data_IF_765228679394
#
_entry.id   IF_765228679394
#
_cell.length_a   1.000
_cell.length_b   1.000
_cell.length_c   1.000
_cell.angle_alpha   90.00
_cell.angle_beta   90.00
_cell.angle_gamma   90.00
#
_symmetry.space_group_name_H-M   'P 1'
#
loop_
_entity.id
_entity.type
_entity.pdbx_description
1 polymer ?
#
# COMPACT_ATOMS: atom_id res chain seq x y z
N UNK A 1 -38.94 69.67 0.49
CA UNK A 1 -38.61 69.56 -0.87
C UNK A 1 -36.96 69.50 -0.70
N UNK A 2 -36.55 68.06 -0.56
CA UNK A 2 -35.61 67.39 -1.81
C UNK A 2 -36.15 65.67 -1.92
N UNK A 3 -36.91 65.24 -2.95
CA UNK A 3 -36.39 63.78 -3.30
C UNK A 3 -35.11 63.34 -3.74
N UNK A 4 -34.94 61.70 -3.38
CA UNK A 4 -33.23 61.60 -4.24
C UNK A 4 -33.64 60.17 -4.36
N UNK A 5 -34.18 60.07 -5.65
CA UNK A 5 -34.45 59.04 -6.51
C UNK A 5 -33.63 57.93 -6.53
N UNK A 6 -33.38 56.89 -5.26
CA UNK A 6 -32.83 55.95 -5.57
C UNK A 6 -32.97 54.84 -7.30
N UNK A 7 -32.23 55.11 -7.98
CA UNK A 7 -32.01 54.73 -9.47
C UNK A 7 -31.66 52.99 -9.34
N UNK A 8 -32.94 52.50 -9.86
CA UNK A 8 -32.63 50.78 -9.42
C UNK A 8 -31.46 50.56 -10.38
N UNK A 9 -30.85 49.69 -10.09
CA UNK A 9 -29.47 48.95 -10.83
C UNK A 9 -30.01 47.81 -12.20
N UNK A 10 -29.79 48.28 -13.34
CA UNK A 10 -30.45 46.84 -14.29
C UNK A 10 -29.55 46.12 -14.03
N UNK A 11 -29.92 44.89 -13.31
CA UNK A 11 -30.01 43.56 -13.44
C UNK A 11 -29.79 42.32 -14.69
N UNK A 12 -28.56 43.23 -15.91
CA UNK A 12 -28.38 42.27 -16.73
C UNK A 12 -28.44 40.96 -17.04
N UNK A 13 -28.93 40.38 -16.46
CA UNK A 13 -29.43 39.21 -16.76
C UNK A 13 -28.76 38.64 -18.14
N UNK A 14 -27.49 38.53 -18.23
CA UNK A 14 -26.84 38.40 -19.60
C UNK A 14 -26.65 36.58 -19.65
N UNK A 15 -27.36 36.07 -20.35
CA UNK A 15 -27.48 34.80 -20.49
C UNK A 15 -26.67 34.79 -21.76
N UNK A 16 -25.79 34.86 -21.96
CA UNK A 16 -24.09 34.38 -23.02
C UNK A 16 -24.83 32.74 -23.33
N UNK A 17 -25.63 32.47 -24.36
CA UNK A 17 -25.18 30.97 -24.78
C UNK A 17 -24.12 30.31 -25.03
N UNK A 18 -23.25 29.45 -24.28
CA UNK A 18 -21.78 29.22 -23.81
C UNK A 18 -21.73 27.97 -25.07
N UNK A 19 -21.71 27.81 -26.32
CA UNK A 19 -21.42 26.97 -27.39
C UNK A 19 -20.46 25.67 -26.89
N UNK A 20 -19.86 26.03 -26.34
CA UNK A 20 -18.64 25.31 -25.22
C UNK A 20 -20.06 23.95 -24.81
N UNK A 21 -20.53 24.63 -23.61
CA UNK A 21 -21.58 23.39 -22.80
C UNK A 21 -22.27 22.82 -23.61
N UNK A 22 -22.95 23.43 -24.91
CA UNK A 22 -23.88 22.44 -25.43
C UNK A 22 -22.71 21.03 -26.46
N UNK A 23 -21.68 21.60 -26.80
CA UNK A 23 -20.81 20.50 -27.23
C UNK A 23 -20.63 19.59 -25.88
N UNK A 24 -20.13 19.95 -24.81
CA UNK A 24 -19.98 19.01 -24.21
C UNK A 24 -21.28 18.52 -23.61
N UNK A 25 -22.41 18.67 -23.22
CA UNK A 25 -23.35 17.88 -23.40
C UNK A 25 -23.71 16.83 -24.68
N UNK A 26 -23.52 17.36 -26.04
CA UNK A 26 -23.73 16.44 -27.27
C UNK A 26 -23.21 14.99 -26.82
N UNK A 27 -21.54 15.79 -26.53
CA UNK A 27 -20.42 14.45 -26.20
C UNK A 27 -20.35 13.63 -25.86
N UNK A 28 -20.89 13.75 -24.12
CA UNK A 28 -21.18 12.83 -23.25
C UNK A 28 -22.96 12.67 -23.33
N UNK A 29 -23.56 12.77 -23.98
CA UNK A 29 -24.56 11.72 -24.35
C UNK A 29 -24.47 11.16 -25.44
N UNK A 30 -23.73 11.24 -26.75
CA UNK A 30 -23.13 10.35 -27.43
C UNK A 30 -22.29 9.12 -27.04
N UNK A 31 -21.27 9.64 -26.02
CA UNK A 31 -20.49 8.56 -24.97
C UNK A 31 -21.12 7.56 -24.45
N UNK A 32 -22.47 7.58 -23.95
CA UNK A 32 -23.34 7.08 -22.81
C UNK A 32 -24.29 6.11 -24.33
N UNK A 33 -24.62 6.83 -25.15
CA UNK A 33 -25.25 6.13 -26.04
C UNK A 33 -24.63 4.97 -26.62
N UNK A 34 -23.06 5.47 -27.12
CA UNK A 34 -22.10 4.40 -27.58
C UNK A 34 -21.89 3.27 -26.73
N UNK A 35 -22.04 3.59 -25.23
CA UNK A 35 -21.61 3.06 -23.88
C UNK A 35 -22.61 1.98 -23.75
N UNK A 36 -24.16 2.21 -24.32
CA UNK A 36 -25.23 1.51 -23.84
C UNK A 36 -25.51 0.48 -25.45
N UNK A 37 -25.57 1.39 -26.74
CA UNK A 37 -25.63 0.58 -27.90
C UNK A 37 -25.18 0.46 -28.94
N UNK A 38 -23.80 0.81 -28.60
CA UNK A 38 -22.38 0.49 -29.48
C UNK A 38 -21.90 -0.45 -29.62
N UNK A 39 -21.96 -1.63 -28.44
CA UNK A 39 -21.28 -2.97 -28.63
C UNK A 39 -21.68 -3.88 -29.19
N UNK A 40 -22.77 -3.95 -30.45
CA UNK A 40 -23.01 -4.49 -31.37
C UNK A 40 -22.55 -3.80 -32.93
N UNK A 41 -22.71 -2.31 -32.82
CA UNK A 41 -22.62 -1.58 -34.00
C UNK A 41 -21.29 -1.29 -34.15
N UNK A 42 -20.22 -1.20 -33.47
CA UNK A 42 -18.73 -0.51 -33.04
C UNK A 42 -18.08 -1.32 -32.67
N UNK A 43 -17.95 -2.88 -32.84
CA UNK A 43 -16.89 -4.21 -31.79
C UNK A 43 -15.85 -3.97 -31.44
N UNK A 44 -15.23 -3.32 -32.25
CA UNK A 44 -13.83 -2.63 -32.34
C UNK A 44 -13.31 -1.39 -31.35
N UNK A 45 -14.70 -0.75 -30.90
CA UNK A 45 -14.36 0.36 -30.09
C UNK A 45 -14.69 -0.49 -28.44
N UNK A 46 -14.99 -1.68 -28.69
CA UNK A 46 -15.50 -2.36 -27.22
C UNK A 46 -14.77 -3.64 -26.99
N UNK A 47 -14.17 -4.31 -28.10
CA UNK A 47 -13.41 -5.34 -27.85
C UNK A 47 -11.90 -5.03 -29.00
N UNK A 48 -10.54 -4.84 -28.37
CA UNK A 48 -9.39 -4.56 -28.46
C UNK A 48 -9.58 -5.85 -30.04
N UNK A 49 -8.72 -5.49 -31.02
CA UNK A 49 -8.56 -6.22 -32.39
C UNK A 49 -7.12 -7.26 -31.86
N UNK A 50 -7.55 -8.24 -31.83
CA UNK A 50 -6.49 -9.04 -31.40
C UNK A 50 -4.90 -9.10 -31.78
N UNK A 51 -4.94 -8.91 -32.80
CA UNK A 51 -3.63 -8.16 -33.67
C UNK A 51 -2.69 -7.20 -32.91
N UNK A 52 -3.46 -6.67 -32.08
CA UNK A 52 -2.96 -5.24 -31.41
C UNK A 52 -2.55 -5.90 -29.34
N UNK A 53 -2.65 -7.00 -29.25
CA UNK A 53 -2.35 -7.68 -28.20
C UNK A 53 -0.84 -8.06 -28.18
N UNK A 54 0.00 -7.25 -27.28
CA UNK A 54 1.32 -6.55 -27.19
C UNK A 54 1.71 -7.83 -26.35
N UNK A 55 2.76 -8.92 -26.55
CA UNK A 55 2.90 -9.93 -26.27
C UNK A 55 3.96 -9.79 -24.78
N UNK A 56 3.64 -8.68 -23.76
CA UNK A 56 3.90 -8.24 -22.69
C UNK A 56 4.28 -9.67 -21.76
N UNK A 57 3.37 -10.02 -21.19
CA UNK A 57 3.24 -11.80 -20.58
C UNK A 57 4.71 -12.31 -20.92
N UNK A 58 5.35 -12.97 -22.16
CA UNK A 58 5.78 -13.80 -23.02
C UNK A 58 7.27 -12.70 -22.48
N UNK A 59 7.53 -11.65 -22.58
CA UNK A 59 8.59 -10.83 -22.71
C UNK A 59 8.95 -10.38 -20.87
N UNK A 60 8.01 -10.15 -20.17
CA UNK A 60 8.14 -10.22 -18.66
C UNK A 60 8.16 -11.77 -17.90
N UNK A 61 7.95 -12.62 -18.59
CA UNK A 61 8.39 -13.93 -17.74
C UNK A 61 9.60 -14.88 -18.40
N UNK A 62 10.17 -14.39 -19.78
CA UNK A 62 11.62 -14.70 -20.23
C UNK A 62 12.39 -13.72 -19.21
N UNK A 63 12.14 -12.54 -19.29
CA UNK A 63 12.74 -11.50 -18.65
C UNK A 63 12.93 -12.15 -16.92
N UNK A 64 12.23 -12.55 -16.73
CA UNK A 64 11.85 -13.09 -15.26
C UNK A 64 12.92 -14.12 -14.91
N UNK A 65 12.69 -15.10 -15.89
CA UNK A 65 13.39 -16.70 -16.14
C UNK A 65 14.82 -16.16 -16.17
N UNK A 66 15.35 -15.71 -16.92
CA UNK A 66 16.83 -14.41 -17.24
C UNK A 66 17.08 -14.37 -15.41
N UNK A 67 16.42 -13.46 -15.19
CA UNK A 67 16.91 -12.55 -14.30
C UNK A 67 16.92 -13.48 -12.98
N UNK A 68 16.16 -14.76 -13.03
CA UNK A 68 16.38 -15.87 -11.84
C UNK A 68 17.52 -17.09 -11.90
N UNK A 69 17.66 -17.24 -13.05
CA UNK A 69 17.91 -18.49 -13.29
C UNK A 69 19.50 -18.21 -13.69
N UNK A 70 19.59 -17.18 -14.85
CA UNK A 70 20.45 -17.05 -15.75
C UNK A 70 21.75 -15.74 -14.99
N UNK A 71 21.17 -14.33 -14.74
CA UNK A 71 21.63 -13.36 -14.03
C UNK A 71 22.54 -13.74 -12.95
N UNK A 72 23.63 -13.84 -13.11
CA UNK A 72 24.96 -13.82 -12.09
C UNK A 72 25.66 -12.32 -11.90
N UNK A 73 25.80 -12.42 -10.68
CA UNK A 73 26.57 -11.15 -10.52
C UNK A 73 28.01 -11.54 -10.48
N UNK A 74 28.52 -12.67 -11.05
CA UNK A 74 30.02 -13.04 -11.03
C UNK A 74 30.23 -14.20 -9.50
N UNK A 75 29.68 -13.32 -8.75
CA UNK A 75 30.08 -14.23 -7.04
C UNK A 75 29.12 -14.94 -6.65
N UNK A 76 27.58 -14.65 -7.14
CA UNK A 76 26.64 -15.27 -6.60
C UNK A 76 25.32 -14.95 -7.05
N UNK A 77 24.44 -15.65 -7.69
CA UNK A 77 23.20 -15.67 -8.38
C UNK A 77 22.34 -14.30 -7.87
N UNK A 78 21.58 -13.85 -8.72
CA UNK A 78 20.47 -13.07 -8.36
C UNK A 78 19.34 -13.45 -7.41
N UNK A 79 19.18 -15.15 -7.20
CA UNK A 79 17.93 -15.98 -6.71
C UNK A 79 18.66 -15.85 -5.17
N UNK A 80 20.33 -16.33 -4.85
CA UNK A 80 21.08 -15.96 -3.56
C UNK A 80 20.69 -14.96 -3.27
N UNK A 81 21.05 -13.66 -3.70
CA UNK A 81 20.90 -12.53 -3.22
C UNK A 81 19.92 -11.87 -2.35
N UNK A 82 18.45 -12.16 -3.34
CA UNK A 82 17.27 -11.99 -2.75
C UNK A 82 17.36 -13.23 -1.64
N UNK A 83 17.06 -14.07 -1.73
CA UNK A 83 17.03 -15.18 -0.58
C UNK A 83 18.43 -14.76 0.44
N UNK A 84 19.39 -14.25 0.45
CA UNK A 84 19.59 -13.89 1.84
C UNK A 84 19.16 -12.44 2.01
N UNK A 85 18.50 -11.36 1.29
CA UNK A 85 18.05 -10.33 1.82
C UNK A 85 16.69 -10.95 2.69
N UNK A 86 15.90 -11.91 2.20
CA UNK A 86 15.06 -12.42 2.88
C UNK A 86 15.51 -13.11 4.43
N UNK A 87 16.19 -13.90 4.46
CA UNK A 87 16.98 -14.48 5.48
C UNK A 87 17.52 -13.68 6.64
N UNK A 88 17.86 -12.44 5.87
CA UNK A 88 18.33 -11.16 7.15
C UNK A 88 16.60 -10.40 7.59
N UNK A 89 15.45 -10.43 6.87
CA UNK A 89 14.62 -10.26 7.78
C UNK A 89 13.72 -11.11 8.58
N UNK A 90 14.18 -12.63 7.75
CA UNK A 90 13.27 -13.61 8.68
C UNK A 90 14.01 -14.43 10.02
N UNK A 91 15.02 -13.51 10.10
CA UNK A 91 15.87 -14.11 11.61
C UNK A 91 15.09 -13.34 13.10
N UNK A 92 14.53 -11.56 12.82
CA UNK A 92 14.31 -11.03 13.65
C UNK A 92 12.55 -11.41 13.44
N UNK A 93 12.18 -11.70 12.54
CA UNK A 93 10.57 -11.64 12.12
C UNK A 93 10.20 -13.15 13.05
N UNK A 94 10.90 -14.30 12.95
CA UNK A 94 10.93 -15.23 13.68
C UNK A 94 11.10 -15.35 15.01
N UNK A 95 11.71 -14.32 15.18
CA UNK A 95 11.90 -14.10 17.09
C UNK A 95 10.64 -13.28 17.59
N UNK A 96 10.40 -12.45 16.90
CA UNK A 96 9.13 -11.79 17.52
C UNK A 96 8.13 -12.55 17.03
N UNK A 97 7.74 -13.33 15.90
CA UNK A 97 6.87 -13.66 15.73
C UNK A 97 6.66 -14.94 16.71
N UNK A 98 7.92 -15.81 16.91
CA UNK A 98 7.78 -16.84 18.23
C UNK A 98 7.54 -16.11 19.96
N UNK A 99 7.98 -15.22 19.98
CA UNK A 99 7.84 -14.29 20.93
C UNK A 99 6.31 -14.22 21.41
N UNK A 100 5.72 -13.53 20.21
CA UNK A 100 4.18 -13.00 20.64
C UNK A 100 3.18 -14.01 19.63
N UNK A 101 3.02 -15.06 19.32
CA UNK A 101 2.29 -15.68 18.86
C UNK A 101 2.79 -17.21 18.60
N UNK A 102 3.67 -18.02 18.21
CA UNK A 102 3.86 -19.73 18.14
C UNK A 102 4.49 -20.02 19.53
N UNK A 103 5.09 -19.45 20.07
CA UNK A 103 6.09 -19.68 21.01
C UNK A 103 7.44 -20.25 20.51
N UNK A 104 8.59 -20.73 20.84
CA UNK A 104 9.41 -21.35 20.82
C UNK A 104 8.87 -22.85 20.29
N UNK A 105 8.67 -22.91 19.08
CA UNK A 105 8.78 -24.55 18.80
C UNK A 105 9.96 -25.11 18.24
N UNK A 106 10.24 -26.38 18.56
CA UNK A 106 11.25 -27.41 17.75
C UNK A 106 10.94 -28.41 16.54
N UNK A 107 11.10 -28.40 15.89
CA UNK A 107 10.76 -29.25 14.64
C UNK A 107 9.87 -28.75 13.62
N UNK A 108 9.47 -29.98 12.81
CA UNK A 108 8.79 -28.84 11.76
C UNK A 108 7.02 -29.62 11.52
N UNK A 109 6.15 -29.21 10.80
CA UNK A 109 4.50 -29.72 11.11
C UNK A 109 4.06 -30.15 12.11
N UNK A 110 3.58 -30.92 12.19
CA UNK A 110 2.43 -31.85 13.57
C UNK A 110 3.47 -32.34 14.16
N UNK A 111 4.98 -32.30 14.52
CA UNK A 111 5.88 -33.03 15.58
C UNK A 111 6.82 -31.67 16.04
N UNK A 112 5.83 -30.69 15.60
CA UNK A 112 6.79 -29.58 16.60
C UNK A 112 6.27 -29.26 18.25
N UNK A 113 7.55 -29.86 18.95
CA UNK A 113 7.27 -29.29 20.25
C UNK A 113 7.61 -27.86 20.46
N UNK A 114 6.73 -27.24 21.61
CA UNK A 114 7.25 -25.99 22.26
C UNK A 114 7.86 -26.42 23.22
N UNK A 115 9.12 -25.80 22.98
CA UNK A 115 10.00 -25.53 23.87
C UNK A 115 9.53 -24.33 25.01
N UNK A 116 9.59 -23.04 24.70
CA UNK A 116 9.33 -22.34 25.59
C UNK A 116 8.10 -21.71 24.92
N UNK A 117 6.90 -20.98 25.73
CA UNK A 117 5.63 -21.09 25.94
C UNK A 117 6.21 -19.10 25.04
N UNK A 118 4.94 -18.81 24.51
CA UNK A 118 4.51 -17.73 24.20
C UNK A 118 4.52 -16.40 25.37
N UNK A 119 4.58 -15.50 25.37
CA UNK A 119 4.35 -14.47 26.20
C UNK A 119 2.80 -14.46 26.38
N UNK A 120 2.90 -14.66 27.66
CA UNK A 120 1.05 -14.53 28.23
C UNK A 120 0.52 -13.12 27.76
N UNK A 121 -1.20 -13.63 27.28
CA UNK A 121 -1.60 -11.98 27.16
C UNK A 121 -1.81 -11.02 27.52
N UNK A 122 -1.98 -11.34 29.36
CA UNK A 122 -1.79 -10.65 30.26
C UNK A 122 -0.92 -10.28 30.58
N UNK A 123 0.01 -10.66 30.02
CA UNK A 123 1.60 -10.31 30.63
C UNK A 123 1.73 -8.36 29.57
N UNK A 124 1.52 -9.36 28.21
CA UNK A 124 1.73 -8.16 26.73
C UNK A 124 0.93 -6.93 27.01
N UNK A 125 -0.39 -7.39 27.38
CA UNK A 125 -1.38 -6.14 27.62
C UNK A 125 -0.80 -5.04 28.52
N UNK A 126 -0.23 -5.83 30.05
CA UNK A 126 0.12 -5.18 31.12
C UNK A 126 1.59 -4.38 30.35
N UNK A 127 2.24 -4.88 29.69
CA UNK A 127 3.63 -4.17 29.08
C UNK A 127 3.28 -3.38 28.02
N UNK A 128 2.52 -3.24 27.49
CA UNK A 128 2.27 -2.22 26.38
C UNK A 128 1.05 -0.81 27.19
N UNK A 129 0.52 -1.22 27.83
CA UNK A 129 -0.60 -0.47 28.93
C UNK A 129 0.59 0.39 29.54
N UNK A 130 1.85 -0.21 30.15
CA UNK A 130 2.58 0.69 31.10
C UNK A 130 3.69 1.36 30.12
N UNK A 131 3.98 0.73 28.85
CA UNK A 131 4.96 1.72 27.97
C UNK A 131 4.08 2.65 27.62
N UNK A 132 2.78 2.38 26.98
CA UNK A 132 1.97 3.80 26.66
C UNK A 132 1.71 4.78 27.62
N UNK A 133 1.81 4.41 28.75
CA UNK A 133 1.19 5.12 30.22
C UNK A 133 2.88 6.08 30.20
N UNK A 134 3.84 5.33 30.37
CA UNK A 134 5.41 6.57 29.92
C UNK A 134 5.45 7.39 28.87
N UNK A 135 5.07 6.90 27.74
CA UNK A 135 5.67 7.72 26.65
C UNK A 135 4.71 8.83 26.56
N UNK A 136 3.29 8.78 26.86
CA UNK A 136 1.97 9.62 26.16
C UNK A 136 1.03 9.63 27.47
N UNK A 137 1.39 9.19 28.45
CA UNK A 137 0.46 9.27 29.44
C UNK A 137 -0.86 8.58 29.59
N UNK A 138 -1.95 8.53 30.45
CA UNK A 138 -3.17 7.61 30.55
C UNK A 138 -4.27 7.47 29.73
N UNK A 139 -4.42 8.40 29.26
CA UNK A 139 -4.68 8.50 27.31
C UNK A 139 -4.36 7.26 26.54
N UNK A 140 -3.16 7.48 26.49
CA UNK A 140 -2.56 6.32 25.51
C UNK A 140 -2.59 4.70 26.15
N UNK A 141 -2.35 4.58 27.20
CA UNK A 141 -2.22 3.88 27.98
C UNK A 141 -3.94 3.36 28.02
N UNK A 142 -4.89 4.09 28.26
CA UNK A 142 -6.06 3.66 28.48
C UNK A 142 -6.44 3.03 26.50
N UNK A 143 -6.05 3.34 25.55
CA UNK A 143 -6.50 3.45 24.14
C UNK A 143 -5.73 2.01 24.18
N UNK A 144 -4.44 1.85 23.96
CA UNK A 144 -3.43 0.88 23.92
C UNK A 144 -4.07 -0.68 24.38
N UNK A 145 -4.13 -0.46 26.01
CA UNK A 145 -4.90 -1.66 26.64
C UNK A 145 -6.06 -2.14 26.55
N UNK A 146 -7.08 -0.90 25.72
CA UNK A 146 -8.20 -1.34 25.89
C UNK A 146 -8.48 -1.99 24.16
N UNK A 147 -7.48 -1.75 23.37
CA UNK A 147 -7.35 -2.22 22.10
C UNK A 147 -6.89 -3.82 22.03
N UNK A 148 -6.08 -3.79 22.88
CA UNK A 148 -5.78 -5.39 23.00
C UNK A 148 -6.43 -6.09 24.14
N UNK A 149 -6.75 -5.69 24.65
CA UNK A 149 -7.56 -6.52 25.70
C UNK A 149 -8.69 -6.59 24.40
N UNK A 150 -9.82 -6.12 23.29
CA UNK A 150 -10.67 -6.37 22.30
C UNK A 150 -10.30 -7.55 21.64
N UNK A 151 -8.94 -7.52 21.35
CA UNK A 151 -8.46 -8.59 20.71
C UNK A 151 -7.94 -10.07 21.34
N UNK A 152 -8.07 -9.88 22.75
CA UNK A 152 -7.83 -10.89 23.32
C UNK A 152 -9.06 -11.40 23.66
N UNK A 153 -10.35 -10.74 23.84
CA UNK A 153 -11.70 -10.99 23.93
C UNK A 153 -12.68 -11.55 22.78
N UNK A 154 -12.06 -10.85 22.06
CA UNK A 154 -12.81 -11.06 20.62
C UNK A 154 -12.04 -12.83 19.77
N UNK A 155 -11.23 -13.45 20.75
CA UNK A 155 -10.33 -14.34 20.06
C UNK A 155 -9.39 -14.25 18.39
N UNK A 156 -8.87 -12.62 18.58
CA UNK A 156 -8.31 -12.47 17.53
C UNK A 156 -6.95 -12.33 17.85
N UNK A 157 -6.34 -12.89 19.16
CA UNK A 157 -5.01 -12.94 19.24
C UNK A 157 -3.73 -12.93 18.42
N UNK A 158 -4.19 -14.17 18.22
CA UNK A 158 -3.08 -14.70 17.37
C UNK A 158 -2.75 -13.92 15.79
N UNK A 159 -3.93 -14.15 15.10
CA UNK A 159 -3.99 -12.85 14.17
C UNK A 159 -3.20 -12.01 14.09
N UNK A 160 -3.49 -10.88 15.34
CA UNK A 160 -3.28 -9.95 15.82
C UNK A 160 -1.95 -9.32 15.68
N UNK A 161 -1.05 -10.60 16.54
CA UNK A 161 0.25 -10.93 16.85
C UNK A 161 1.10 -11.06 15.92
N UNK A 162 0.82 -12.35 14.96
CA UNK A 162 1.42 -12.10 13.56
C UNK A 162 1.87 -10.93 12.64
N UNK A 163 0.80 -10.13 12.82
CA UNK A 163 0.57 -8.35 12.33
C UNK A 163 1.36 -7.70 12.59
N UNK A 164 1.10 -7.48 14.43
CA UNK A 164 2.27 -7.32 14.84
C UNK A 164 3.60 -7.21 14.78
N UNK A 165 3.89 -8.60 14.79
CA UNK A 165 5.44 -9.07 14.42
C UNK A 165 6.03 -8.94 13.16
N UNK A 166 4.95 -8.56 12.05
CA UNK A 166 5.59 -8.05 10.72
C UNK A 166 5.37 -7.09 10.49
N UNK A 167 4.64 -5.72 11.47
CA UNK A 167 5.01 -4.21 12.01
C UNK A 167 6.17 -4.27 12.20
N UNK A 168 6.54 -4.74 13.34
CA UNK A 168 7.73 -4.73 14.05
C UNK A 168 9.05 -4.49 13.44
N UNK A 169 8.92 -5.71 12.61
CA UNK A 169 9.78 -5.59 12.00
C UNK A 169 10.06 -4.69 10.11
N UNK A 170 8.96 -4.33 9.67
CA UNK A 170 8.82 -4.11 8.30
C UNK A 170 9.41 -2.53 8.60
N UNK A 171 8.84 -1.72 9.55
CA UNK A 171 8.56 -0.42 10.12
C UNK A 171 9.93 0.43 10.17
N UNK A 172 10.60 -0.42 10.93
CA UNK A 172 12.52 -0.24 10.97
C UNK A 172 12.74 -0.48 9.77
N UNK A 173 12.95 -1.17 9.10
CA UNK A 173 13.45 -1.79 7.33
C UNK A 173 12.92 -0.30 6.82
N UNK A 174 11.73 -0.04 6.44
CA UNK A 174 11.03 1.06 5.48
C UNK A 174 11.53 2.21 6.14
N UNK A 175 11.89 2.65 7.59
CA UNK A 175 12.41 4.04 7.84
C UNK A 175 13.37 4.23 7.61
N UNK A 176 14.46 3.20 7.83
CA UNK A 176 15.77 2.92 7.28
C UNK A 176 16.03 3.30 5.77
N UNK A 177 15.31 2.88 5.18
CA UNK A 177 15.41 2.47 4.04
C UNK A 177 15.04 3.34 2.86
N UNK A 178 13.63 4.16 3.90
CA UNK A 178 13.68 5.31 2.78
C UNK A 178 13.98 6.40 3.49
N UNK A 179 14.79 6.40 4.33
CA UNK A 179 15.63 7.65 5.10
C UNK A 179 16.81 7.85 3.95
N UNK A 180 17.39 6.58 3.91
CA UNK A 180 18.37 6.33 2.78
C UNK A 180 18.31 6.94 1.41
N UNK A 181 17.37 6.56 0.88
CA UNK A 181 16.58 6.97 -0.08
C UNK A 181 16.60 8.62 -0.55
N UNK A 182 15.76 9.06 0.60
CA UNK A 182 15.74 10.32 0.68
C UNK A 182 16.78 11.20 1.04
N UNK A 183 17.67 10.58 1.38
CA UNK A 183 18.87 11.73 1.32
C UNK A 183 20.08 11.57 0.47
N UNK A 184 19.63 10.54 -0.17
CA UNK A 184 20.34 9.81 -1.69
C UNK A 184 19.65 11.04 -2.70
N UNK A 185 18.12 11.34 -2.68
CA UNK A 185 17.77 11.82 -3.83
C UNK A 185 17.84 13.70 -2.95
N UNK A 186 17.95 14.10 -1.86
CA UNK A 186 18.50 15.45 -1.55
C UNK A 186 19.82 15.30 -2.07
N UNK A 187 20.60 14.49 -2.02
CA UNK A 187 22.17 14.87 -2.57
C UNK A 187 22.60 14.84 -3.96
N UNK A 188 21.73 14.10 -4.53
CA UNK A 188 22.05 14.22 -6.03
C UNK A 188 20.06 14.33 -7.04
N UNK A 189 20.35 15.54 -7.81
CA UNK A 189 19.49 15.83 -8.93
C UNK A 189 18.82 14.40 -9.92
N UNK A 190 20.28 14.06 -10.09
CA UNK A 190 20.17 12.65 -10.58
C UNK A 190 19.27 11.97 -10.64
N UNK A 191 19.87 11.21 -8.96
CA UNK A 191 18.97 10.17 -8.48
C UNK A 191 17.58 10.74 -8.46
N UNK A 192 16.90 12.03 -7.92
CA UNK A 192 15.95 11.90 -7.46
C UNK A 192 15.13 11.77 -8.84
N UNK A 193 15.41 12.67 -10.14
CA UNK A 193 14.91 12.23 -11.38
C UNK A 193 14.76 10.95 -11.68
N UNK A 194 15.59 10.11 -11.18
CA UNK A 194 15.36 8.81 -11.76
C UNK A 194 14.42 7.86 -10.84
N UNK A 195 14.48 8.12 -9.07
CA UNK A 195 13.98 7.54 -8.13
C UNK A 195 12.12 8.13 -8.34
N UNK A 196 12.12 9.03 -8.92
CA UNK A 196 11.02 9.79 -8.38
C UNK A 196 9.54 9.25 -8.80
N UNK A 197 9.91 8.72 -10.31
CA UNK A 197 9.05 7.83 -10.98
C UNK A 197 8.39 6.53 -10.19
N UNK A 198 9.35 6.10 -9.76
CA UNK A 198 9.54 5.11 -8.45
C UNK A 198 8.50 5.38 -7.62
N UNK A 199 9.10 6.38 -7.34
CA UNK A 199 7.62 6.50 -5.61
C UNK A 199 6.41 6.98 -6.15
N UNK A 200 6.31 7.36 -7.11
CA UNK A 200 5.14 8.22 -7.67
C UNK A 200 3.82 6.85 -7.82
N UNK A 201 4.87 6.13 -8.49
CA UNK A 201 4.38 4.17 -8.80
C UNK A 201 3.93 3.87 -7.69
N UNK A 202 4.77 3.64 -6.49
CA UNK A 202 4.47 2.80 -5.46
C UNK A 202 3.48 3.96 -4.41
N UNK A 203 3.07 4.86 -5.07
CA UNK A 203 2.04 5.29 -3.67
C UNK A 203 0.56 5.47 -4.89
N UNK A 204 0.20 4.99 -6.32
CA UNK A 204 -0.58 5.33 -6.82
C UNK A 204 -1.04 3.78 -7.46
N UNK A 205 0.01 2.81 -7.34
CA UNK A 205 -0.81 1.01 -7.33
C UNK A 205 -1.57 1.15 -6.16
N UNK A 206 -2.84 0.19 -6.54
CA UNK A 206 -3.73 -0.38 -5.81
C UNK A 206 -3.45 -1.37 -5.42
N UNK A 207 -3.92 -1.98 -3.97
CA UNK A 207 -3.28 -3.26 -3.29
C UNK A 207 -4.12 -4.40 -4.14
N UNK A 208 -5.31 -4.44 -5.05
CA UNK A 208 -6.09 -5.13 -5.24
C UNK A 208 -5.98 -5.12 -7.38
N UNK A 209 -4.98 -4.97 -7.62
CA UNK A 209 -4.63 -4.43 -9.43
C UNK A 209 -3.56 -6.16 -9.70
#
# INVERSE_FOLDING_TARGET
MTSLNVKALPIHRNQRFRPWLVLWFLAMTGVVVLGFAGKEEVPWAFNMPRQWHIPLRFWISDFMKWLLNDFDLGLFTFREFTRSLAWIIEQPYWLAKSLLSTGFLKGQGSDAVEIFPRLSWLALIALITLFSLYVSGWKLALLAGSCFAYLAVFGQWESAMVTLSSILIAVPFGVLGGLMVGIAGHRSPRFEMVIRPVLDLMQTVPVFA
#
